data_IF_958349703013
#
_entry.id   IF_958349703013
#
_cell.length_a   1.000
_cell.length_b   1.000
_cell.length_c   1.000
_cell.angle_alpha   90.00
_cell.angle_beta   90.00
_cell.angle_gamma   90.00
#
_symmetry.space_group_name_H-M   'P 1'
#
loop_
_entity.id
_entity.type
_entity.pdbx_description
1 polymer ?
#
# COMPACT_ATOMS: atom_id res chain seq x y z
N UNK A 1 2.81 8.35 -33.32
CA UNK A 1 3.68 7.88 -32.22
C UNK A 1 3.26 8.26 -30.88
N UNK A 2 2.05 8.29 -30.44
CA UNK A 2 1.10 8.73 -29.06
C UNK A 2 1.71 7.93 -28.14
N UNK A 3 2.85 8.85 -26.88
CA UNK A 3 3.24 8.18 -26.16
C UNK A 3 2.08 8.52 -24.81
N UNK A 4 2.12 7.11 -23.93
CA UNK A 4 1.61 7.15 -22.45
C UNK A 4 1.91 8.33 -21.86
N UNK A 5 1.02 9.19 -21.37
CA UNK A 5 1.51 10.77 -20.51
C UNK A 5 0.83 10.32 -18.66
N UNK A 6 1.54 10.63 -18.23
CA UNK A 6 0.78 10.13 -16.78
C UNK A 6 0.82 11.62 -16.21
N UNK A 7 -0.73 11.95 -15.91
CA UNK A 7 -0.73 13.30 -15.33
C UNK A 7 -0.03 13.08 -13.85
N UNK A 8 0.34 13.90 -13.66
CA UNK A 8 1.25 14.32 -12.44
C UNK A 8 0.70 15.77 -11.87
N UNK A 9 -0.51 15.92 -11.73
CA UNK A 9 -1.09 16.88 -10.95
C UNK A 9 -1.47 16.47 -9.50
N UNK A 10 -1.21 17.01 -8.70
CA UNK A 10 -1.44 16.64 -7.06
C UNK A 10 -2.82 16.09 -6.94
N UNK A 11 -2.74 15.01 -6.59
CA UNK A 11 -3.83 14.08 -6.17
C UNK A 11 -3.96 15.05 -4.37
N UNK A 12 -5.23 14.87 -4.24
CA UNK A 12 -5.74 15.23 -2.92
C UNK A 12 -5.09 15.09 -1.81
N UNK A 13 -4.91 15.01 -1.12
CA UNK A 13 -4.14 14.97 0.39
C UNK A 13 -5.52 14.06 1.14
N UNK A 14 -5.00 12.75 1.33
CA UNK A 14 -5.81 11.99 1.69
C UNK A 14 -5.61 11.93 2.96
N UNK A 15 -6.10 11.80 4.03
CA UNK A 15 -5.99 11.21 5.53
C UNK A 15 -5.21 10.09 5.55
N UNK A 16 -3.78 10.01 6.10
CA UNK A 16 -3.06 8.57 6.70
C UNK A 16 -4.18 7.51 7.02
N UNK A 17 -4.22 6.45 6.45
CA UNK A 17 -5.17 5.43 6.82
C UNK A 17 -4.52 4.74 8.12
N UNK A 18 -5.36 5.07 9.02
CA UNK A 18 -4.99 3.96 10.51
C UNK A 18 -4.79 2.54 10.00
N UNK A 19 -3.63 2.04 10.43
CA UNK A 19 -3.72 0.07 10.43
C UNK A 19 -4.05 -0.02 11.85
N UNK A 20 -4.54 -1.43 11.91
CA UNK A 20 -4.50 -2.43 13.13
C UNK A 20 -3.54 -2.87 13.34
N UNK A 21 -3.18 -4.00 14.28
CA UNK A 21 -1.69 -4.63 14.79
C UNK A 21 -2.21 -5.95 13.49
N UNK A 22 -2.79 -6.44 12.97
CA UNK A 22 -2.56 -7.35 11.68
C UNK A 22 -2.33 -6.98 10.64
N UNK A 23 -2.76 -5.44 10.12
CA UNK A 23 -2.70 -4.92 9.09
C UNK A 23 -1.24 -4.71 9.23
N UNK A 24 -0.39 -4.13 10.00
CA UNK A 24 0.53 -3.63 10.57
C UNK A 24 1.67 -4.73 10.65
N UNK A 25 1.00 -5.95 10.86
CA UNK A 25 2.12 -7.08 10.44
C UNK A 25 2.08 -7.42 9.21
N UNK A 26 2.07 -6.88 8.24
CA UNK A 26 2.00 -7.13 6.89
C UNK A 26 2.99 -6.33 6.52
N UNK A 27 3.17 -4.99 6.91
CA UNK A 27 3.75 -3.65 6.56
C UNK A 27 4.72 -4.27 7.24
N UNK A 28 5.35 -4.80 8.05
CA UNK A 28 6.22 -5.38 9.10
C UNK A 28 7.36 -6.40 8.04
N UNK A 29 7.11 -7.34 7.32
CA UNK A 29 7.21 -8.08 6.37
C UNK A 29 8.71 -7.82 5.99
N UNK A 30 9.58 -8.37 5.80
CA UNK A 30 10.85 -8.49 5.38
C UNK A 30 10.67 -8.58 3.82
N UNK A 31 11.65 -7.61 3.53
CA UNK A 31 11.87 -7.13 1.63
C UNK A 31 11.54 -8.46 0.93
N UNK A 32 12.32 -9.29 1.10
CA UNK A 32 12.55 -10.94 0.38
C UNK A 32 11.09 -12.05 0.79
N UNK A 33 9.72 -11.11 1.48
CA UNK A 33 8.88 -11.93 2.05
C UNK A 33 7.51 -11.87 1.37
N UNK A 34 7.24 -13.12 1.37
CA UNK A 34 6.01 -13.25 0.18
C UNK A 34 5.00 -14.42 1.10
N UNK A 35 3.67 -13.55 1.34
CA UNK A 35 2.65 -13.70 2.63
C UNK A 35 1.00 -13.66 1.44
N UNK A 36 0.50 -14.08 1.95
CA UNK A 36 -1.22 -13.93 1.51
C UNK A 36 -1.96 -13.74 2.50
N UNK A 37 -2.71 -12.52 2.69
CA UNK A 37 -3.48 -11.66 3.16
C UNK A 37 -4.88 -12.23 3.51
N UNK A 38 -5.68 -13.17 3.90
CA UNK A 38 -6.63 -13.26 3.99
C UNK A 38 -8.05 -12.49 5.27
N UNK A 39 -9.16 -12.45 4.46
CA UNK A 39 -9.89 -11.93 5.45
C UNK A 39 -11.17 -11.94 5.05
N UNK A 40 -12.21 -11.69 5.88
CA UNK A 40 -13.69 -10.83 5.45
C UNK A 40 -13.87 -10.32 4.58
N UNK A 41 -15.00 -10.04 3.86
CA UNK A 41 -15.36 -8.85 3.28
C UNK A 41 -15.52 -7.80 3.47
N UNK A 42 -14.86 -6.64 3.37
CA UNK A 42 -15.24 -5.17 4.09
C UNK A 42 -13.70 -5.27 5.42
N UNK A 43 -12.81 -6.11 5.78
CA UNK A 43 -11.58 -6.28 6.62
C UNK A 43 -10.45 -5.30 5.90
N UNK A 44 -10.68 -4.34 5.08
CA UNK A 44 -9.43 -3.66 4.52
C UNK A 44 -8.47 -4.74 3.96
N UNK A 45 -8.57 -5.66 3.32
CA UNK A 45 -7.35 -6.13 2.67
C UNK A 45 -6.23 -5.51 1.83
N UNK A 46 -7.25 -4.54 0.61
CA UNK A 46 -7.49 -3.93 -0.19
C UNK A 46 -6.34 -2.94 0.48
N UNK A 47 -6.62 -1.93 1.14
CA UNK A 47 -6.32 -1.07 1.82
C UNK A 47 -4.81 -1.76 2.61
N UNK A 48 -4.70 -3.03 3.16
CA UNK A 48 -3.00 -3.30 3.83
C UNK A 48 -2.29 -3.49 2.64
N UNK A 49 -2.98 -3.57 1.31
CA UNK A 49 -2.08 -4.09 0.13
C UNK A 49 -1.55 -2.59 -0.20
N UNK A 50 -2.26 -1.52 -0.36
CA UNK A 50 -1.66 -0.41 -0.84
C UNK A 50 -0.79 0.31 0.08
N UNK A 51 -0.88 0.58 1.03
CA UNK A 51 0.03 0.53 2.60
C UNK A 51 1.21 0.26 2.52
N UNK A 52 1.54 -1.33 2.31
CA UNK A 52 2.30 -2.46 2.01
C UNK A 52 3.12 -1.91 0.93
N UNK A 53 2.83 -1.05 -0.06
CA UNK A 53 3.42 -0.91 -1.53
C UNK A 53 3.65 0.64 -1.16
N UNK A 54 3.11 1.20 -0.66
CA UNK A 54 3.58 3.29 -0.45
C UNK A 54 4.42 2.95 0.74
N UNK A 55 4.74 1.73 1.81
CA UNK A 55 5.83 2.14 2.64
C UNK A 55 7.07 1.55 1.98
N UNK A 56 6.92 0.88 0.89
CA UNK A 56 8.33 0.45 0.25
C UNK A 56 9.03 1.30 -0.66
N UNK A 57 7.72 2.23 -1.25
CA UNK A 57 7.91 3.39 -2.13
C UNK A 57 8.45 4.42 -1.38
N UNK A 58 7.72 4.77 -0.26
CA UNK A 58 7.87 6.19 0.16
C UNK A 58 8.69 6.03 1.50
N UNK A 59 8.90 5.09 2.25
CA UNK A 59 9.54 4.57 3.22
C UNK A 59 10.68 3.69 3.10
N UNK A 60 10.82 3.34 2.11
CA UNK A 60 12.39 2.35 1.68
C UNK A 60 12.94 2.51 0.62
N UNK A 61 12.40 3.51 -0.43
CA UNK A 61 12.90 3.69 -1.49
C UNK A 61 13.24 3.18 -2.62
N UNK A 62 11.75 2.51 -2.37
CA UNK A 62 12.20 1.47 -3.81
C UNK A 62 11.48 1.81 -5.30
#
# INVERSE_FOLDING_TARGET
>A
MTGIRFDTTASPVVAPVELDASQRAVIELPDDASAAVLGAPGTGKTTTIVELVADRVTGRGW
#
